data_IF_966955459508
#
_entry.id   IF_966955459508
#
_cell.length_a   1.000
_cell.length_b   1.000
_cell.length_c   1.000
_cell.angle_alpha   90.00
_cell.angle_beta   90.00
_cell.angle_gamma   90.00
#
_symmetry.space_group_name_H-M   'P 1'
#
loop_
_entity.id
_entity.type
_entity.pdbx_description
1 polymer ?
#
# COMPACT_ATOMS: atom_id res chain seq x y z
N UNK A 1 33.57 0.34 -63.53
CA UNK A 1 33.74 -0.55 -62.51
C UNK A 1 33.48 -0.64 -61.06
N UNK A 2 32.37 -1.65 -60.69
CA UNK A 2 31.76 -1.71 -59.78
C UNK A 2 31.63 -2.65 -58.82
N UNK A 3 32.69 -2.49 -58.07
CA UNK A 3 32.43 -3.63 -57.17
C UNK A 3 31.98 -3.46 -56.03
N UNK A 4 30.97 -4.69 -55.90
CA UNK A 4 30.27 -5.50 -55.28
C UNK A 4 30.58 -6.05 -53.76
N UNK A 5 30.42 -5.37 -52.75
CA UNK A 5 30.51 -5.45 -51.34
C UNK A 5 29.35 -6.85 -51.37
N UNK A 6 29.53 -8.06 -50.95
CA UNK A 6 28.95 -9.21 -50.28
C UNK A 6 28.54 -8.85 -48.62
N UNK A 7 27.30 -8.77 -48.04
CA UNK A 7 27.17 -9.04 -46.82
C UNK A 7 27.62 -10.59 -45.56
N UNK A 8 28.17 -10.35 -44.91
CA UNK A 8 29.00 -11.44 -43.72
C UNK A 8 27.46 -12.56 -43.48
N UNK A 9 27.62 -13.79 -43.34
CA UNK A 9 26.83 -14.84 -42.75
C UNK A 9 27.05 -14.76 -41.42
N UNK A 10 25.79 -14.55 -41.13
CA UNK A 10 25.11 -14.76 -39.58
C UNK A 10 24.96 -16.16 -39.18
N UNK A 11 26.13 -16.61 -38.92
CA UNK A 11 26.33 -18.13 -37.90
C UNK A 11 25.13 -18.25 -36.54
N UNK A 12 24.21 -19.14 -36.84
CA UNK A 12 23.23 -19.78 -36.64
C UNK A 12 24.02 -20.59 -35.51
N UNK A 13 23.73 -20.25 -34.02
CA UNK A 13 24.16 -20.99 -32.97
C UNK A 13 23.13 -21.53 -32.53
N UNK A 14 23.10 -22.94 -32.72
CA UNK A 14 21.93 -24.04 -32.67
C UNK A 14 21.67 -24.00 -30.87
N UNK A 15 21.02 -23.62 -29.94
CA UNK A 15 21.31 -23.55 -28.73
C UNK A 15 20.00 -24.71 -28.50
N UNK A 16 20.72 -26.30 -28.53
CA UNK A 16 19.96 -27.63 -28.32
C UNK A 16 19.49 -27.52 -27.11
N UNK A 17 17.69 -27.65 -26.84
CA UNK A 17 17.04 -27.52 -25.69
C UNK A 17 17.65 -29.13 -24.84
N UNK A 18 17.75 -29.04 -23.71
CA UNK A 18 18.03 -30.18 -22.83
C UNK A 18 16.28 -30.85 -22.32
N UNK A 19 16.30 -31.83 -22.75
CA UNK A 19 14.83 -33.10 -22.99
C UNK A 19 14.67 -33.39 -20.97
N UNK A 20 13.22 -33.20 -21.21
CA UNK A 20 12.37 -33.81 -19.89
C UNK A 20 13.47 -34.18 -18.78
N UNK A 21 13.69 -33.14 -17.73
CA UNK A 21 13.51 -33.44 -16.50
C UNK A 21 11.91 -33.41 -16.14
N UNK A 22 10.79 -33.87 -15.83
CA UNK A 22 10.13 -34.94 -15.22
C UNK A 22 9.38 -34.26 -14.41
N UNK A 23 8.14 -33.73 -14.13
CA UNK A 23 6.97 -34.05 -13.76
C UNK A 23 7.60 -34.73 -12.29
N UNK A 24 7.97 -34.33 -11.34
CA UNK A 24 7.90 -35.04 -9.80
C UNK A 24 7.89 -33.79 -8.88
N UNK A 25 7.39 -32.68 -9.06
CA UNK A 25 7.32 -31.49 -7.97
C UNK A 25 5.91 -31.25 -7.92
N UNK A 26 4.63 -31.74 -8.15
CA UNK A 26 3.33 -31.87 -8.27
C UNK A 26 2.55 -32.51 -6.47
N UNK A 27 3.49 -33.13 -6.21
CA UNK A 27 3.29 -34.16 -5.35
C UNK A 27 3.54 -33.62 -4.06
N UNK A 28 4.47 -32.71 -3.45
CA UNK A 28 5.00 -32.53 -2.13
C UNK A 28 4.24 -31.69 -1.52
N UNK A 29 3.19 -30.68 -2.03
CA UNK A 29 2.65 -29.59 -1.95
C UNK A 29 1.14 -29.77 -1.19
N UNK A 30 0.53 -31.49 -1.34
CA UNK A 30 -0.63 -31.04 -0.46
C UNK A 30 -0.64 -32.86 0.42
N UNK A 31 0.57 -33.09 1.41
CA UNK A 31 1.11 -33.73 2.13
C UNK A 31 0.78 -33.12 3.66
N UNK A 32 0.87 -31.66 3.54
CA UNK A 32 0.76 -30.72 4.93
C UNK A 32 -0.07 -30.34 5.57
N UNK A 33 -1.41 -30.53 5.02
CA UNK A 33 -3.18 -30.52 5.02
C UNK A 33 -3.67 -31.80 5.69
N UNK A 34 -2.51 -32.69 6.27
CA UNK A 34 -3.33 -33.77 7.08
C UNK A 34 -4.56 -33.94 8.18
N UNK A 35 -5.71 -34.15 7.55
CA UNK A 35 -6.70 -34.31 8.34
C UNK A 35 -6.61 -34.71 10.05
N UNK A 36 -6.34 -33.31 10.96
CA UNK A 36 -6.57 -33.78 12.13
C UNK A 36 -8.26 -33.12 12.55
N UNK A 37 -8.66 -34.66 12.67
CA UNK A 37 -10.19 -34.32 13.44
C UNK A 37 -10.02 -34.69 14.79
N UNK A 38 -9.68 -33.45 15.66
CA UNK A 38 -10.03 -33.42 17.26
C UNK A 38 -10.57 -32.17 17.55
N UNK A 39 -11.73 -32.94 18.26
CA UNK A 39 -12.47 -31.57 19.18
C UNK A 39 -11.96 -31.42 20.32
N UNK A 40 -11.74 -29.96 20.35
CA UNK A 40 -12.12 -29.34 21.40
C UNK A 40 -13.28 -28.12 21.10
N UNK A 41 -14.25 -28.50 22.16
CA UNK A 41 -15.49 -27.84 22.24
C UNK A 41 -14.75 -26.81 23.41
N UNK A 42 -14.46 -25.31 23.03
CA UNK A 42 -14.50 -24.37 24.43
C UNK A 42 -14.83 -23.11 24.65
N UNK A 43 -16.26 -22.64 24.91
CA UNK A 43 -17.07 -21.91 24.95
C UNK A 43 -16.85 -20.38 25.01
N UNK A 44 -17.49 -19.50 24.16
CA UNK A 44 -17.74 -18.22 24.67
C UNK A 44 -16.73 -17.41 25.29
N UNK A 45 -16.13 -16.32 24.24
CA UNK A 45 -15.71 -15.41 25.05
C UNK A 45 -16.25 -14.41 23.99
N UNK A 46 -17.12 -13.84 24.40
CA UNK A 46 -17.37 -12.18 24.26
C UNK A 46 -16.23 -10.99 24.42
N UNK A 47 -15.94 -11.36 23.13
CA UNK A 47 -14.32 -10.54 23.14
C UNK A 47 -15.20 -8.64 21.74
N UNK A 48 -14.73 -7.88 23.02
CA UNK A 48 -14.81 -6.22 22.68
C UNK A 48 -13.79 -6.28 21.39
N UNK A 49 -14.46 -5.39 20.34
CA UNK A 49 -13.45 -4.88 19.13
C UNK A 49 -12.89 -5.11 18.10
N UNK A 50 -13.42 -5.11 17.07
CA UNK A 50 -13.07 -6.03 15.64
C UNK A 50 -12.18 -5.40 15.64
N UNK A 51 -10.92 -6.09 15.97
CA UNK A 51 -9.37 -6.57 15.54
C UNK A 51 -9.23 -7.83 14.93
N UNK A 52 -8.38 -7.70 13.72
CA UNK A 52 -7.97 -9.02 13.24
C UNK A 52 -7.46 -9.90 13.89
N UNK A 53 -7.78 -11.13 14.13
CA UNK A 53 -7.02 -12.23 14.85
C UNK A 53 -5.69 -12.63 14.00
N UNK A 54 -4.54 -11.96 14.19
CA UNK A 54 -3.31 -11.60 13.58
C UNK A 54 -2.34 -13.18 14.31
N UNK A 55 -2.26 -14.20 13.22
CA UNK A 55 -1.29 -15.42 13.55
C UNK A 55 0.33 -15.57 12.74
N UNK A 56 1.17 -14.28 13.31
CA UNK A 56 2.59 -13.97 12.45
C UNK A 56 3.26 -15.11 12.16
N UNK A 57 2.77 -16.31 13.21
CA UNK A 57 3.52 -17.75 12.83
C UNK A 57 3.10 -18.12 11.66
N UNK A 58 2.32 -18.38 11.41
CA UNK A 58 1.40 -19.19 10.40
C UNK A 58 1.79 -18.08 9.09
N UNK A 59 1.73 -16.90 8.93
CA UNK A 59 2.29 -15.66 8.07
C UNK A 59 3.17 -15.60 7.92
N UNK A 60 4.06 -15.97 8.63
CA UNK A 60 5.50 -16.38 8.10
C UNK A 60 5.86 -17.50 6.90
N UNK A 61 5.04 -18.41 7.20
CA UNK A 61 5.80 -19.59 5.92
C UNK A 61 5.23 -19.16 5.19
N UNK A 62 3.88 -18.51 4.35
CA UNK A 62 3.82 -17.90 3.15
C UNK A 62 4.48 -17.03 2.98
N UNK A 63 5.00 -16.41 3.59
CA UNK A 63 5.79 -14.75 3.20
C UNK A 63 6.90 -15.35 2.83
N UNK A 64 7.99 -16.17 3.71
CA UNK A 64 8.75 -17.16 3.11
C UNK A 64 8.84 -17.52 1.65
N UNK A 65 7.74 -18.31 1.50
CA UNK A 65 7.59 -19.29 0.58
C UNK A 65 7.21 -17.91 -0.85
N UNK A 66 6.83 -16.86 -0.47
CA UNK A 66 5.85 -15.52 -1.71
C UNK A 66 7.45 -15.56 -2.55
N UNK A 67 8.20 -14.73 -0.98
CA UNK A 67 9.88 -14.31 -1.64
C UNK A 67 10.23 -15.39 -2.68
N UNK A 68 10.78 -16.80 -2.16
CA UNK A 68 11.27 -17.71 -2.74
C UNK A 68 10.92 -17.68 -4.08
N UNK A 69 9.42 -17.70 -4.47
CA UNK A 69 8.86 -17.89 -5.55
C UNK A 69 8.72 -16.87 -6.37
N UNK A 70 8.39 -15.62 -6.09
CA UNK A 70 8.40 -14.22 -6.63
C UNK A 70 10.10 -13.98 -7.24
N UNK A 71 11.50 -14.63 -6.10
CA UNK A 71 12.78 -14.41 -7.24
C UNK A 71 12.98 -15.60 -8.26
N UNK A 72 12.12 -16.81 -8.33
CA UNK A 72 12.07 -17.40 -9.22
C UNK A 72 11.18 -16.82 -10.85
N UNK A 73 10.47 -15.46 -10.76
CA UNK A 73 9.80 -14.98 -11.46
C UNK A 73 8.60 -15.79 -11.61
N UNK A 74 8.18 -16.28 -10.79
CA UNK A 74 6.57 -16.98 -10.71
C UNK A 74 5.46 -16.61 -9.73
N UNK A 75 5.33 -14.84 -10.59
CA UNK A 75 4.86 -13.68 -10.04
C UNK A 75 3.10 -13.66 -9.63
N UNK A 76 2.48 -14.73 -9.94
CA UNK A 76 1.25 -15.38 -9.93
C UNK A 76 0.83 -16.36 -8.92
N UNK A 77 2.07 -16.94 -8.52
CA UNK A 77 2.15 -17.39 -7.76
C UNK A 77 2.61 -17.39 -5.96
N UNK A 78 3.86 -16.16 -6.66
CA UNK A 78 4.17 -15.56 -5.33
C UNK A 78 2.65 -14.74 -4.78
N UNK A 79 1.85 -13.98 -5.77
CA UNK A 79 0.81 -12.79 -5.33
C UNK A 79 0.09 -13.87 -4.70
N UNK A 80 -0.44 -14.95 -5.14
CA UNK A 80 -1.31 -16.46 -3.87
C UNK A 80 -0.49 -16.37 -2.58
N UNK A 81 0.50 -16.53 -2.99
CA UNK A 81 1.21 -16.85 -1.40
C UNK A 81 1.42 -15.48 -0.46
N UNK A 82 1.48 -14.80 -0.62
CA UNK A 82 1.43 -12.88 -0.42
C UNK A 82 0.17 -13.02 0.26
N UNK A 83 -1.15 -13.14 -0.25
CA UNK A 83 -2.58 -13.06 -0.01
C UNK A 83 -2.69 -13.94 0.89
N UNK A 84 -2.18 -15.02 1.00
CA UNK A 84 -2.21 -16.24 2.06
C UNK A 84 -1.79 -15.94 3.19
N UNK A 85 -0.37 -15.32 2.99
CA UNK A 85 0.23 -14.83 4.48
C UNK A 85 -0.52 -13.29 4.96
N UNK A 86 -1.29 -12.91 3.94
CA UNK A 86 -1.65 -11.54 5.07
C UNK A 86 -3.52 -11.64 5.04
N UNK A 87 -3.76 -12.71 4.99
CA UNK A 87 -4.85 -13.17 5.67
C UNK A 87 -4.59 -13.61 6.82
N UNK A 88 -3.22 -13.94 7.29
CA UNK A 88 -3.09 -14.15 8.32
C UNK A 88 -2.50 -12.96 9.38
N UNK A 89 -1.84 -12.18 8.82
CA UNK A 89 -1.07 -11.13 9.24
C UNK A 89 -1.28 -10.02 8.28
N UNK A 90 -2.36 -9.23 8.26
CA UNK A 90 -2.83 -8.20 7.31
C UNK A 90 -1.68 -6.65 7.74
N UNK A 91 -1.27 -6.56 8.74
CA UNK A 91 -0.22 -6.14 9.28
C UNK A 91 0.89 -5.40 8.12
N UNK A 92 1.46 -6.42 8.29
CA UNK A 92 2.53 -6.75 7.40
C UNK A 92 3.26 -5.65 6.09
N UNK A 93 3.86 -4.81 6.04
CA UNK A 93 4.15 -3.89 5.50
C UNK A 93 4.79 -4.39 3.76
N UNK A 94 5.88 -5.24 4.50
CA UNK A 94 6.48 -5.75 3.42
C UNK A 94 5.98 -6.90 2.57
N UNK A 95 5.20 -6.98 3.60
CA UNK A 95 4.22 -8.44 2.35
C UNK A 95 3.19 -7.64 1.49
N UNK A 96 2.85 -6.39 1.97
CA UNK A 96 1.89 -5.63 1.30
C UNK A 96 3.04 -4.94 -0.26
N UNK A 97 3.90 -4.40 0.17
CA UNK A 97 4.72 -3.98 -1.13
C UNK A 97 5.02 -5.09 -1.80
N UNK A 98 5.42 -6.09 -1.39
CA UNK A 98 6.67 -7.42 -2.37
C UNK A 98 5.20 -7.84 -3.19
N UNK A 99 3.63 -8.06 -3.01
CA UNK A 99 2.52 -8.04 -3.13
C UNK A 99 2.34 -7.48 -4.88
N UNK A 100 2.40 -6.11 -4.11
CA UNK A 100 2.15 -4.95 -5.13
C UNK A 100 3.12 -5.20 -6.47
N UNK A 101 4.48 -5.40 -5.98
CA UNK A 101 5.90 -5.47 -6.64
C UNK A 101 5.42 -6.56 -8.17
N UNK A 102 5.21 -8.10 -7.00
CA UNK A 102 4.99 -9.22 -7.75
C UNK A 102 3.22 -9.03 -8.84
N UNK A 103 2.35 -8.40 -8.55
CA UNK A 103 1.03 -7.55 -9.21
C UNK A 103 1.99 -6.83 -10.35
N UNK A 104 2.52 -6.00 -10.11
CA UNK A 104 3.38 -5.38 -11.26
C UNK A 104 4.39 -5.50 -12.36
N UNK A 105 4.93 -6.78 -11.84
CA UNK A 105 5.44 -7.55 -12.45
C UNK A 105 4.78 -8.61 -13.63
N UNK A 106 3.76 -9.14 -12.85
CA UNK A 106 2.72 -9.98 -13.75
C UNK A 106 2.13 -9.19 -14.82
N UNK A 107 1.43 -7.99 -14.53
CA UNK A 107 1.12 -7.02 -15.67
C UNK A 107 2.24 -6.77 -16.53
N UNK A 108 2.91 -6.73 -16.38
CA UNK A 108 4.36 -6.34 -17.75
C UNK A 108 4.47 -7.56 -18.58
N UNK A 109 4.73 -8.86 -18.06
CA UNK A 109 4.76 -10.23 -18.28
C UNK A 109 3.27 -10.46 -19.30
N UNK A 110 2.56 -10.35 -18.43
CA UNK A 110 1.01 -10.92 -18.93
C UNK A 110 -0.23 -9.65 -19.01
N UNK A 111 -0.54 -10.18 -20.36
CA UNK A 111 -2.19 -9.48 -20.54
C UNK A 111 -3.17 -10.61 -19.26
N UNK A 112 -3.14 -11.62 -19.24
CA UNK A 112 -4.13 -12.04 -18.68
C UNK A 112 -3.60 -11.68 -16.94
N UNK A 113 -5.04 -11.68 -16.87
CA UNK A 113 -4.54 -11.56 -14.91
C UNK A 113 -4.25 -12.15 -14.37
N UNK A 114 -4.47 -12.18 -12.27
CA UNK A 114 -4.29 -13.43 -12.19
C UNK A 114 -4.94 -14.46 -11.66
N UNK A 115 -4.66 -15.58 -11.69
CA UNK A 115 -5.11 -16.99 -11.96
C UNK A 115 -6.44 -17.29 -11.24
N UNK A 116 -7.50 -18.00 -11.24
CA UNK A 116 -8.42 -18.34 -10.29
C UNK A 116 -7.74 -18.91 -8.91
N UNK A 117 -6.32 -19.24 -8.77
CA UNK A 117 -5.56 -19.98 -7.59
C UNK A 117 -5.74 -18.61 -6.71
N UNK A 118 -5.25 -17.50 -7.69
CA UNK A 118 -4.93 -16.30 -6.69
C UNK A 118 -5.86 -15.60 -6.13
N UNK A 119 -7.21 -15.88 -7.33
CA UNK A 119 -8.36 -15.04 -6.93
C UNK A 119 -9.39 -15.64 -5.59
N UNK A 120 -9.00 -17.05 -5.72
CA UNK A 120 -9.61 -17.87 -4.84
C UNK A 120 -8.79 -17.58 -3.06
N UNK A 121 -7.61 -17.02 -3.41
CA UNK A 121 -6.93 -17.25 -2.07
C UNK A 121 -7.06 -15.53 -1.91
N UNK A 122 -7.50 -14.86 -2.08
CA UNK A 122 -8.41 -13.29 -2.04
C UNK A 122 -9.48 -13.51 -1.59
N UNK A 123 -10.21 -14.04 -1.71
CA UNK A 123 -11.70 -14.54 -1.41
C UNK A 123 -12.24 -15.43 -0.26
N UNK A 124 -12.96 -15.18 0.59
CA UNK A 124 -12.98 -15.86 2.08
C UNK A 124 -14.44 -14.92 2.51
N UNK A 125 -14.62 -15.31 3.85
CA UNK A 125 -15.39 -14.55 4.88
C UNK A 125 -14.72 -13.82 5.76
N UNK A 126 -15.81 -12.50 6.04
CA UNK A 126 -14.60 -11.52 6.83
C UNK A 126 -14.08 -9.72 6.64
N UNK A 127 -13.69 -9.40 7.22
CA UNK A 127 -13.14 -8.41 6.83
C UNK A 127 -11.68 -8.49 5.89
N UNK A 128 -10.67 -9.03 6.65
CA UNK A 128 -9.66 -9.26 6.15
C UNK A 128 -9.42 -10.00 4.58
N UNK A 129 -10.39 -10.83 4.86
CA UNK A 129 -10.88 -11.11 3.09
C UNK A 129 -11.77 -10.09 2.27
N UNK A 130 -11.91 -9.19 2.98
CA UNK A 130 -12.39 -7.78 1.82
C UNK A 130 -11.64 -7.22 1.56
N UNK A 131 -10.34 -6.88 2.40
CA UNK A 131 -8.39 -6.28 2.31
C UNK A 131 -8.13 -7.05 1.17
N UNK A 132 -7.98 -8.56 1.44
CA UNK A 132 -7.10 -8.87 0.35
C UNK A 132 -7.89 -9.09 -0.86
N UNK A 133 -9.05 -9.22 -0.94
CA UNK A 133 -9.76 -9.21 -2.23
C UNK A 133 -10.07 -7.84 -2.61
N UNK A 134 -9.74 -6.80 -2.08
CA UNK A 134 -9.59 -5.12 -2.30
C UNK A 134 -8.35 -5.21 -3.09
N UNK A 135 -7.13 -5.47 -2.39
CA UNK A 135 -5.87 -5.35 -2.81
C UNK A 135 -5.63 -6.40 -4.12
N UNK A 136 -6.24 -7.61 -4.48
CA UNK A 136 -5.54 -7.81 -6.05
C UNK A 136 -6.69 -7.19 -6.74
N UNK A 137 -8.20 -6.36 -6.27
CA UNK A 137 -8.61 -5.27 -7.83
C UNK A 137 -7.49 -4.75 -8.18
N UNK A 138 -6.95 -3.59 -6.51
CA UNK A 138 -6.34 -2.96 -7.20
C UNK A 138 -4.97 -3.51 -7.98
N UNK A 139 -4.05 -4.05 -7.26
CA UNK A 139 -3.08 -5.34 -7.91
C UNK A 139 -3.20 -5.58 -9.45
N UNK A 140 -4.60 -6.27 -9.59
CA UNK A 140 -4.98 -6.62 -11.28
C UNK A 140 -5.66 -5.13 -11.89
N UNK A 141 -5.14 -3.80 -11.77
CA UNK A 141 -5.80 -3.09 -12.34
C UNK A 141 -4.88 -1.67 -11.37
N UNK A 142 -3.65 -1.43 -11.50
CA UNK A 142 -3.17 -0.46 -10.45
C UNK A 142 -3.13 0.80 -10.79
N UNK A 143 -3.68 1.07 -11.90
CA UNK A 143 -3.73 2.76 -12.26
C UNK A 143 -5.54 2.70 -12.52
N UNK A 144 -6.52 1.90 -11.42
CA UNK A 144 -7.77 2.43 -11.42
C UNK A 144 -7.56 2.93 -9.87
N UNK A 145 -7.96 3.98 -9.95
CA UNK A 145 -8.02 4.68 -9.04
C UNK A 145 -9.38 4.40 -7.82
N UNK A 146 -10.47 3.91 -8.27
CA UNK A 146 -11.69 3.19 -7.74
C UNK A 146 -11.08 2.23 -6.80
N UNK A 147 -10.50 1.20 -7.29
CA UNK A 147 -9.86 -0.05 -7.20
C UNK A 147 -8.75 0.43 -5.75
N UNK A 148 -7.89 1.28 -5.87
CA UNK A 148 -6.98 1.66 -5.06
C UNK A 148 -7.49 2.30 -3.55
N UNK A 149 -8.71 3.04 -3.76
CA UNK A 149 -10.20 3.95 -3.14
C UNK A 149 -10.23 2.70 -2.68
N UNK A 150 -11.01 1.70 -2.83
CA UNK A 150 -11.68 0.50 -2.06
C UNK A 150 -10.93 -0.40 -1.51
N UNK A 151 -9.36 -0.23 -1.96
CA UNK A 151 -8.15 -0.92 -0.94
C UNK A 151 -7.77 -0.12 0.53
N UNK A 152 -7.89 1.00 0.45
CA UNK A 152 -7.60 1.79 1.38
C UNK A 152 -8.85 1.88 2.31
N UNK A 153 -10.02 2.19 1.78
CA UNK A 153 -11.23 1.83 2.56
C UNK A 153 -11.63 0.54 3.40
N UNK A 154 -10.65 -0.40 2.97
CA UNK A 154 -10.62 -2.04 3.55
C UNK A 154 -9.89 -1.94 4.63
N UNK A 155 -8.89 -1.58 3.87
CA UNK A 155 -7.51 -1.59 5.17
C UNK A 155 -7.77 -0.44 6.19
N UNK A 156 -8.59 0.66 6.47
CA UNK A 156 -9.26 1.47 7.59
C UNK A 156 -10.28 0.87 7.89
N UNK A 157 -11.39 0.42 7.55
CA UNK A 157 -11.64 -0.59 8.38
C UNK A 157 -11.73 -2.01 9.30
N UNK A 158 -10.22 -2.35 9.21
CA UNK A 158 -9.69 -3.10 9.81
C UNK A 158 -8.66 -2.54 11.06
N UNK A 159 -8.76 -1.07 10.64
CA UNK A 159 -7.43 -0.29 11.88
C UNK A 159 -6.54 -0.28 11.48
N UNK A 160 -5.96 -0.74 10.09
CA UNK A 160 -4.54 -1.45 9.61
C UNK A 160 -4.04 0.59 9.46
N UNK A 161 -3.13 1.43 9.91
CA UNK A 161 -3.46 2.16 10.35
C UNK A 161 -1.80 2.64 9.31
N UNK A 162 -1.17 1.87 9.25
CA UNK A 162 0.23 2.33 8.13
C UNK A 162 -0.08 1.10 7.14
N UNK A 163 -0.83 0.28 6.61
CA UNK A 163 -1.31 -0.05 5.07
C UNK A 163 -2.19 0.71 4.75
N UNK A 164 -3.24 1.38 5.58
CA UNK A 164 -4.21 2.04 5.03
C UNK A 164 -3.93 3.80 4.73
N UNK A 165 -2.81 4.32 5.21
CA UNK A 165 -2.19 5.51 5.20
C UNK A 165 -1.23 4.90 3.83
N UNK A 166 -0.80 3.88 3.76
CA UNK A 166 0.25 3.93 2.45
C UNK A 166 -0.52 3.96 1.30
N UNK A 167 -1.69 2.94 1.45
CA UNK A 167 -2.24 2.78 0.33
C UNK A 167 -3.30 4.02 0.27
N UNK A 168 -3.67 4.42 1.02
CA UNK A 168 -4.56 5.98 0.75
C UNK A 168 -3.77 7.24 0.54
N UNK A 169 -2.43 7.18 0.46
CA UNK A 169 -1.44 8.12 -0.36
C UNK A 169 -1.06 7.93 -1.90
N UNK A 170 -1.29 6.44 -1.84
CA UNK A 170 -1.32 6.22 -3.88
C UNK A 170 -2.84 6.76 -4.51
N UNK A 171 -3.65 6.31 -4.03
CA UNK A 171 -5.15 6.27 -4.05
C UNK A 171 -5.24 7.68 -4.15
N UNK A 172 -4.97 9.22 -3.24
CA UNK A 172 -5.31 9.93 -3.66
C UNK A 172 -4.15 10.64 -5.11
N UNK A 173 -3.44 9.89 -5.00
CA UNK A 173 -2.35 10.26 -5.87
C UNK A 173 -3.18 10.21 -7.78
N UNK A 174 -4.05 8.72 -7.34
CA UNK A 174 -4.29 8.23 -8.64
C UNK A 174 -5.54 8.67 -8.99
N UNK A 175 -6.49 9.63 -7.70
CA UNK A 175 -8.00 10.05 -8.13
C UNK A 175 -7.61 11.29 -8.36
N UNK A 176 -6.37 12.08 -8.17
CA UNK A 176 -5.68 13.16 -8.74
C UNK A 176 -5.63 13.33 -9.86
N UNK A 177 -5.02 12.03 -10.73
CA UNK A 177 -4.82 11.86 -12.14
C UNK A 177 -5.96 11.17 -12.99
N UNK A 178 -6.84 10.83 -12.31
CA UNK A 178 -8.28 10.48 -12.74
C UNK A 178 -9.41 11.64 -13.04
N UNK A 179 -9.38 12.01 -14.73
CA UNK A 179 -10.00 13.27 -14.98
C UNK A 179 -11.77 12.88 -14.67
N UNK A 180 -11.97 11.60 -14.67
CA UNK A 180 -13.45 10.84 -14.38
C UNK A 180 -13.68 10.81 -12.73
N UNK A 181 -12.81 11.00 -11.78
CA UNK A 181 -12.66 11.15 -10.88
C UNK A 181 -14.06 11.50 -10.02
N UNK A 182 -15.26 10.72 -9.66
CA UNK A 182 -16.33 11.19 -8.54
C UNK A 182 -15.73 11.94 -7.58
N UNK A 183 -16.86 12.98 -7.09
CA UNK A 183 -16.97 13.51 -5.46
C UNK A 183 -17.12 12.38 -4.56
N UNK A 184 -18.05 11.45 -4.44
CA UNK A 184 -18.45 10.04 -3.93
C UNK A 184 -17.30 9.77 -3.31
N UNK A 185 -16.45 9.42 -4.25
CA UNK A 185 -14.94 9.06 -4.30
C UNK A 185 -14.46 9.21 -3.29
N UNK A 186 -13.64 10.68 -3.59
CA UNK A 186 -12.99 11.56 -2.80
C UNK A 186 -13.44 11.80 -0.89
N UNK A 187 -14.62 11.71 -1.11
CA UNK A 187 -15.55 11.83 0.50
C UNK A 187 -15.55 10.38 1.15
N UNK A 188 -15.57 9.27 0.30
CA UNK A 188 -15.07 8.23 0.98
C UNK A 188 -13.62 8.11 1.49
N UNK A 189 -13.01 8.12 0.69
CA UNK A 189 -11.30 7.86 1.16
C UNK A 189 -11.26 9.22 1.97
N UNK A 190 -11.79 10.48 2.29
CA UNK A 190 -11.52 11.34 3.19
C UNK A 190 -12.04 10.42 4.48
N UNK A 191 -12.86 10.05 4.50
CA UNK A 191 -13.86 8.95 5.92
C UNK A 191 -12.77 8.08 6.58
N UNK A 192 -11.98 7.37 5.18
CA UNK A 192 -11.02 6.40 5.95
C UNK A 192 -10.16 6.96 6.30
N UNK A 193 -9.36 7.88 5.60
CA UNK A 193 -8.76 8.79 6.05
C UNK A 193 -8.42 9.31 7.87
N UNK A 194 -9.69 9.62 7.93
CA UNK A 194 -9.87 10.72 9.06
C UNK A 194 -9.97 9.23 10.07
N UNK A 195 -11.12 8.22 9.93
CA UNK A 195 -10.94 7.16 10.72
C UNK A 195 -9.70 6.50 11.51
N UNK A 196 -9.02 6.53 10.44
CA UNK A 196 -7.16 6.23 10.73
C UNK A 196 -6.32 7.06 11.68
N UNK A 197 -6.83 8.14 11.40
CA UNK A 197 -6.25 9.51 12.18
C UNK A 197 -5.49 10.43 11.09
N UNK A 198 -5.25 9.62 9.63
CA UNK A 198 -4.33 10.42 8.44
C UNK A 198 -5.30 11.27 8.21
N UNK A 199 -5.13 12.77 9.19
CA UNK A 199 -6.03 13.90 9.01
C UNK A 199 -5.23 14.98 7.32
N UNK A 200 -3.77 14.80 7.17
CA UNK A 200 -3.42 14.77 6.15
C UNK A 200 -3.73 14.66 4.71
N UNK A 201 -4.21 13.62 4.53
CA UNK A 201 -4.36 12.45 3.77
C UNK A 201 -6.02 12.81 3.37
N UNK A 202 -6.95 12.78 4.78
CA UNK A 202 -7.86 13.12 4.54
C UNK A 202 -8.32 14.55 4.41
N UNK A 203 -7.73 15.52 4.77
CA UNK A 203 -7.26 17.27 4.11
C UNK A 203 -7.32 16.75 1.98
N UNK A 204 -6.44 16.48 2.10
CA UNK A 204 -5.86 16.47 0.53
C UNK A 204 -6.95 15.53 -0.33
N UNK A 205 -7.69 14.59 0.22
CA UNK A 205 -8.99 14.33 -0.66
C UNK A 205 -9.94 14.54 -0.10
N UNK A 206 -10.34 15.45 0.80
CA UNK A 206 -11.54 16.58 1.04
C UNK A 206 -11.09 17.85 0.16
N UNK A 207 -10.32 18.37 0.06
CA UNK A 207 -9.78 20.20 -0.69
C UNK A 207 -10.14 19.34 -2.51
N UNK A 208 -9.82 18.20 -2.65
CA UNK A 208 -9.65 17.92 -4.12
C UNK A 208 -11.62 17.30 -4.44
N UNK A 209 -12.26 16.91 -3.26
CA UNK A 209 -13.95 16.74 -3.73
C UNK A 209 -14.61 18.39 -3.56
N UNK A 210 -14.17 18.94 -3.05
CA UNK A 210 -14.83 20.87 -2.42
C UNK A 210 -14.31 20.99 -3.64
N UNK A 211 -12.90 21.03 -4.45
CA UNK A 211 -13.12 21.46 -5.98
C UNK A 211 -13.76 20.90 -7.37
N UNK A 212 -14.25 20.06 -6.99
CA UNK A 212 -15.79 19.42 -7.92
C UNK A 212 -16.81 19.62 -7.38
N UNK A 213 -17.04 20.18 -6.39
CA UNK A 213 -18.56 20.75 -5.60
C UNK A 213 -18.17 21.62 -5.10
N UNK A 214 -17.72 23.00 -4.91
CA UNK A 214 -17.77 24.16 -4.58
C UNK A 214 -18.58 24.36 -3.68
N UNK A 215 -19.52 24.56 -3.98
CA UNK A 215 -21.11 24.41 -3.03
C UNK A 215 -21.75 23.84 -1.75
N UNK A 216 -20.57 22.77 -1.61
CA UNK A 216 -20.99 22.09 -0.79
C UNK A 216 -20.00 22.51 0.29
N UNK A 217 -20.95 23.60 1.23
CA UNK A 217 -19.98 24.63 2.54
C UNK A 217 -19.90 23.68 3.21
N UNK A 218 -20.67 22.01 3.93
CA UNK A 218 -21.12 21.42 4.70
C UNK A 218 -19.53 20.67 4.65
N UNK A 219 -19.08 20.15 3.70
CA UNK A 219 -17.80 19.11 2.75
C UNK A 219 -16.79 20.12 3.72
N UNK A 220 -16.73 21.44 2.84
CA UNK A 220 -15.56 22.28 3.00
C UNK A 220 -15.53 22.82 4.30
N UNK A 221 -16.70 22.84 5.24
CA UNK A 221 -16.12 23.07 6.96
C UNK A 221 -15.61 22.03 7.41
N UNK A 222 -15.75 20.61 7.28
CA UNK A 222 -15.27 19.51 7.79
C UNK A 222 -13.66 19.65 7.27
N UNK A 223 -13.62 20.06 5.79
CA UNK A 223 -12.00 20.03 5.81
C UNK A 223 -11.06 20.80 6.23
N UNK A 224 -11.74 22.08 6.64
CA UNK A 224 -11.20 22.70 7.21
C UNK A 224 -10.87 22.64 8.94
N UNK A 225 -11.82 21.89 9.53
CA UNK A 225 -11.58 21.41 10.65
C UNK A 225 -10.43 20.27 10.58
N UNK A 226 -10.34 19.35 9.72
CA UNK A 226 -9.68 17.92 9.47
C UNK A 226 -8.24 18.66 9.40
N UNK A 227 -7.90 19.89 8.43
CA UNK A 227 -6.58 20.50 8.84
C UNK A 227 -6.41 21.41 9.93
N UNK A 228 -7.28 22.22 11.16
CA UNK A 228 -6.68 22.34 12.08
C UNK A 228 -6.31 20.90 12.90
N UNK A 229 -7.08 20.02 12.61
CA UNK A 229 -6.31 18.92 13.49
C UNK A 229 -5.16 18.04 12.79
N UNK A 230 -4.78 18.46 11.54
CA UNK A 230 -3.52 18.12 10.84
C UNK A 230 -2.49 19.08 11.44
N UNK A 231 -2.99 20.10 11.70
CA UNK A 231 -1.67 21.61 12.29
C UNK A 231 -1.08 20.92 13.83
N UNK A 232 -2.28 20.61 14.14
CA UNK A 232 -2.00 20.52 15.88
C UNK A 232 -1.31 18.79 16.30
N UNK A 233 -1.82 18.29 15.38
CA UNK A 233 -0.57 16.55 15.12
C UNK A 233 0.75 16.61 14.40
N UNK A 234 1.37 17.75 13.75
CA UNK A 234 2.27 17.97 12.93
C UNK A 234 3.07 19.00 13.84
N UNK A 235 2.52 19.76 14.86
CA UNK A 235 3.04 20.83 15.65
C UNK A 235 3.63 19.54 17.04
N UNK A 236 3.30 18.46 17.26
CA UNK A 236 3.80 17.92 18.75
C UNK A 236 3.17 18.64 19.57
N UNK A 237 1.69 19.06 19.43
CA UNK A 237 0.78 19.93 20.75
C UNK A 237 -0.10 18.66 21.25
N UNK A 238 0.21 17.28 20.84
CA UNK A 238 0.19 15.84 21.59
C UNK A 238 0.66 15.32 22.98
N UNK A 239 1.84 16.16 22.21
CA UNK A 239 3.19 15.60 23.32
C UNK A 239 3.22 16.61 24.52
N UNK A 240 2.73 18.14 24.22
CA UNK A 240 2.56 19.40 25.20
C UNK A 240 2.19 18.67 26.60
N UNK A 241 1.47 17.83 26.39
CA UNK A 241 0.79 17.31 28.06
C UNK A 241 2.05 16.27 28.85
N UNK A 242 2.80 15.97 28.31
CA UNK A 242 3.87 14.91 28.62
C UNK A 242 5.14 15.36 29.49
N UNK A 243 6.15 15.01 30.12
CA UNK A 243 6.77 15.66 30.49
C UNK A 243 8.25 15.82 29.79
N UNK A 244 8.42 17.04 29.38
CA UNK A 244 8.97 17.06 28.16
C UNK A 244 9.18 17.70 26.77
N UNK A 245 7.68 17.70 26.99
CA UNK A 245 7.11 18.01 25.07
C UNK A 245 7.01 19.02 25.36
N UNK A 246 6.98 20.30 25.97
CA UNK A 246 6.72 21.40 26.02
C UNK A 246 8.18 22.46 25.31
N UNK A 247 9.16 21.80 26.38
CA UNK A 247 10.78 22.14 26.31
C UNK A 247 11.65 21.80 24.90
N UNK A 248 11.17 20.73 24.49
CA UNK A 248 11.33 19.82 22.92
C UNK A 248 10.65 20.87 21.68
N UNK A 249 9.69 21.64 21.86
CA UNK A 249 8.74 22.28 21.07
C UNK A 249 9.33 23.46 21.16
N UNK A 250 9.99 24.15 22.57
CA UNK A 250 10.29 25.68 22.29
C UNK A 250 11.93 25.33 22.00
N UNK A 251 12.51 24.61 22.08
CA UNK A 251 14.25 24.11 21.73
C UNK A 251 13.97 24.08 20.28
N UNK A 252 13.14 23.74 19.58
CA UNK A 252 12.88 23.43 18.11
C UNK A 252 12.41 25.38 17.35
N UNK A 253 11.70 25.56 18.37
CA UNK A 253 11.11 27.08 17.83
C UNK A 253 12.61 28.13 17.92
N UNK A 254 13.46 27.76 19.15
CA UNK A 254 14.59 28.99 19.02
C UNK A 254 15.39 28.14 17.72
N UNK A 255 15.59 27.61 18.03
CA UNK A 255 16.74 26.50 16.72
C UNK A 255 16.74 27.19 15.23
N UNK A 256 15.12 26.94 15.14
CA UNK A 256 14.15 28.19 13.81
C UNK A 256 14.10 29.58 13.51
N UNK A 257 14.38 30.16 14.82
CA UNK A 257 14.72 31.55 15.30
C UNK A 257 16.10 32.20 14.65
N UNK A 258 16.99 30.55 15.12
CA UNK A 258 18.67 31.22 15.38
C UNK A 258 19.00 30.84 13.61
N UNK A 259 18.19 29.85 12.77
CA UNK A 259 18.26 29.53 11.34
C UNK A 259 17.88 31.20 10.64
N UNK A 260 16.96 31.54 11.03
CA UNK A 260 16.39 32.53 10.30
C UNK A 260 17.00 33.95 10.89
N UNK A 261 17.61 33.93 11.72
CA UNK A 261 18.86 35.00 12.19
C UNK A 261 20.01 34.92 11.03
N UNK A 262 20.13 33.45 11.04
CA UNK A 262 21.74 33.74 10.15
C UNK A 262 21.43 33.88 8.80
N UNK A 263 20.47 33.29 8.13
CA UNK A 263 19.85 33.60 6.40
C UNK A 263 19.44 35.22 6.67
N UNK A 264 18.78 36.18 7.12
CA UNK A 264 18.94 37.52 7.32
C UNK A 264 20.27 38.28 7.65
N UNK A 265 21.49 37.54 8.06
CA UNK A 265 22.62 38.07 8.64
C UNK A 265 23.59 37.92 6.78
N UNK A 266 23.75 36.69 6.31
CA UNK A 266 23.89 36.23 5.28
C UNK A 266 23.28 37.37 4.04
N UNK A 267 21.90 37.22 4.25
CA UNK A 267 21.41 38.45 3.58
C UNK A 267 21.59 40.12 3.04
N UNK A 268 21.96 40.24 4.44
CA UNK A 268 22.35 41.85 4.75
C UNK A 268 23.90 42.09 4.17
N UNK A 269 24.54 41.01 4.42
CA UNK A 269 26.23 40.64 3.91
C UNK A 269 26.63 40.90 2.35
N UNK A 270 25.44 40.14 1.80
CA UNK A 270 25.27 40.27 0.26
C UNK A 270 24.88 41.54 -0.47
N UNK A 271 24.09 42.32 0.48
CA UNK A 271 23.73 43.72 -0.06
C UNK A 271 24.88 44.45 -0.13
N UNK A 272 25.79 44.72 0.89
CA UNK A 272 26.72 44.86 1.48
C UNK A 272 27.98 45.26 0.38
N UNK A 273 28.24 43.78 -0.27
CA UNK A 273 29.09 43.48 -1.28
C UNK A 273 28.74 44.13 -2.47
N UNK A 274 27.48 44.16 -2.68
CA UNK A 274 26.96 44.97 -4.21
C UNK A 274 26.83 46.53 -3.74
N UNK A 275 27.86 47.20 -2.98
CA UNK A 275 27.26 48.85 -2.80
C UNK A 275 29.18 48.92 -3.30
#
# INVERSE_FOLDING_TARGET
MLGAHAPAAWTRIAITAPSRLSFVWWSIGLAIFGKNKQGDSDAGGEGDGDSPDIHPAKAKAWFSQAKTVQETGSYDYAMTCWLSGMAFDPTNMDALESFMNASAALAGESKKGPSKATQKAAAGKGDVFKYTSALLSWGSKPRDAGAAVRAAIAASGLNLSEPAYWIGERAIQLTLADPKVKKETLVKLLKAMEEIGAYDLAVRAGEAAVRLDPSDNALASRVRNMAAQATIGRGGFDNAGQQGGFRDNVRDSEKQKLLDAADRITKTDDVKDQL
#
